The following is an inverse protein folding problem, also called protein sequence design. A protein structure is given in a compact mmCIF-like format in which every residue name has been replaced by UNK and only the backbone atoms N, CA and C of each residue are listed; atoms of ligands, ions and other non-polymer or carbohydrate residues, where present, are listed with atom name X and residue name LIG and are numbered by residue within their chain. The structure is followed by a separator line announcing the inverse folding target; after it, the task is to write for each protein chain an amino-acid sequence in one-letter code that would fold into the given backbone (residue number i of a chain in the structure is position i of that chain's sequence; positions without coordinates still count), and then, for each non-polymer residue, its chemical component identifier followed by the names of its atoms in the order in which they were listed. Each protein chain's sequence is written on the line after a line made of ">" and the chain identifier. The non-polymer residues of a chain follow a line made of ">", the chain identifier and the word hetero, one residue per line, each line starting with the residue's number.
data_IF_981493473533
#
_entry.id   IF_981493473533
#
_cell.length_a   1.000
_cell.length_b   1.000
_cell.length_c   1.000
_cell.angle_alpha   90.00
_cell.angle_beta   90.00
_cell.angle_gamma   90.00
#
_symmetry.space_group_name_H-M   'P 1'
#
loop_
_entity.id
_entity.type
_entity.pdbx_description
1 polymer ?
#
# COMPACT_ATOMS: atom_id res chain seq x y z
N UNK A 1 23.27 19.33 31.68
CA UNK A 1 22.78 18.52 31.07
C UNK A 1 21.44 17.61 32.05
N UNK A 2 21.06 18.90 32.50
CA UNK A 2 19.56 18.64 33.27
C UNK A 2 18.50 19.35 32.77
N UNK A 3 18.74 20.47 31.44
CA UNK A 3 17.38 21.69 30.61
C UNK A 3 16.30 20.20 29.95
N UNK A 4 17.44 19.25 29.67
CA UNK A 4 16.18 19.19 28.69
C UNK A 4 14.97 18.40 28.78
N UNK A 5 15.04 17.64 29.69
CA UNK A 5 13.70 16.66 30.85
C UNK A 5 12.36 17.71 31.02
N UNK A 6 13.06 18.68 31.17
CA UNK A 6 11.85 19.49 31.64
C UNK A 6 10.82 20.38 30.73
N UNK A 7 11.17 20.42 29.65
CA UNK A 7 10.22 21.00 28.21
C UNK A 7 9.55 19.65 28.21
N UNK A 8 10.11 18.60 28.26
CA UNK A 8 9.23 17.19 27.81
C UNK A 8 7.75 16.79 28.64
N UNK A 9 7.83 17.44 29.94
CA UNK A 9 6.86 17.07 31.36
C UNK A 9 6.12 18.42 30.79
N UNK A 10 6.20 19.34 30.49
CA UNK A 10 4.99 20.23 29.96
C UNK A 10 4.45 20.09 28.89
N UNK A 11 4.92 19.52 28.00
CA UNK A 11 4.55 19.37 26.33
C UNK A 11 3.47 17.92 26.81
N UNK A 12 3.66 16.99 27.56
CA UNK A 12 2.93 15.48 27.77
C UNK A 12 1.44 16.45 28.73
N UNK A 13 1.83 17.20 29.57
CA UNK A 13 0.63 17.51 30.44
C UNK A 13 -0.22 18.44 29.71
N UNK A 14 -0.03 18.87 28.44
CA UNK A 14 -0.78 19.55 27.80
C UNK A 14 -1.50 18.78 26.19
N UNK A 15 -0.88 17.82 26.29
CA UNK A 15 -1.13 16.60 25.40
C UNK A 15 -2.08 16.07 26.04
N UNK A 16 -2.24 15.40 27.02
CA UNK A 16 -3.41 14.67 27.67
C UNK A 16 -4.62 15.56 28.04
N UNK A 17 -4.43 17.24 28.01
CA UNK A 17 -5.81 17.53 27.53
C UNK A 17 -6.34 17.54 26.68
N UNK A 18 -6.17 17.34 25.49
CA UNK A 18 -5.88 18.34 24.21
C UNK A 18 -6.32 16.67 23.84
N UNK A 19 -5.93 14.96 23.90
CA UNK A 19 -6.11 13.96 23.48
C UNK A 19 -7.92 14.08 24.03
N UNK A 20 -7.98 14.44 24.94
CA UNK A 20 -9.56 14.25 25.36
C UNK A 20 -11.05 14.39 24.86
N UNK A 21 -10.61 15.78 23.87
CA UNK A 21 -11.93 15.95 23.00
C UNK A 21 -11.54 15.76 21.01
N UNK A 22 -10.13 15.18 21.09
CA UNK A 22 -9.88 14.87 19.30
C UNK A 22 -10.44 14.14 18.40
N UNK A 23 -11.55 14.37 17.80
CA UNK A 23 -11.83 13.20 16.60
C UNK A 23 -10.55 13.37 15.24
N UNK A 24 -10.31 12.50 14.65
CA UNK A 24 -9.16 11.98 13.48
C UNK A 24 -8.76 13.72 12.86
N UNK A 25 -9.86 14.49 12.68
CA UNK A 25 -9.76 15.52 11.82
C UNK A 25 -8.68 16.57 12.98
N UNK A 26 -8.70 16.87 14.14
CA UNK A 26 -7.68 17.54 14.89
C UNK A 26 -6.00 17.08 14.47
N UNK A 27 -5.75 15.73 14.44
CA UNK A 27 -4.68 14.78 14.09
C UNK A 27 -3.93 15.64 12.57
N UNK A 28 -5.07 16.05 11.42
CA UNK A 28 -5.34 16.61 10.27
C UNK A 28 -4.77 17.95 10.14
N UNK A 29 -5.06 18.83 11.00
CA UNK A 29 -4.98 20.12 11.05
C UNK A 29 -3.02 20.37 11.60
N UNK A 30 -3.01 19.74 12.08
CA UNK A 30 -1.64 19.55 12.35
C UNK A 30 -0.81 19.24 11.61
N UNK A 31 -1.26 18.07 10.55
CA UNK A 31 0.01 18.10 9.41
C UNK A 31 0.06 19.22 8.47
N UNK A 32 -0.50 19.88 8.42
CA UNK A 32 -0.77 20.78 7.40
C UNK A 32 0.66 22.14 7.91
N UNK A 33 0.87 22.22 9.15
CA UNK A 33 2.16 22.45 9.79
C UNK A 33 3.63 21.85 9.59
N UNK A 34 3.42 20.25 8.81
CA UNK A 34 4.47 19.38 8.78
C UNK A 34 4.92 19.90 7.20
N UNK A 35 3.87 19.84 5.95
CA UNK A 35 4.21 21.08 4.72
C UNK A 35 5.40 22.02 4.94
N UNK A 36 5.55 22.80 5.94
CA UNK A 36 6.16 23.99 5.88
C UNK A 36 7.76 23.82 6.15
N UNK A 37 8.18 22.50 6.10
CA UNK A 37 9.77 21.98 6.27
C UNK A 37 10.24 21.99 7.46
N UNK A 38 9.70 21.59 8.09
CA UNK A 38 10.28 21.17 9.58
C UNK A 38 10.23 20.27 9.65
N UNK A 39 11.70 19.82 10.04
CA UNK A 39 12.10 17.81 9.82
C UNK A 39 11.75 17.86 11.30
N UNK A 40 11.49 18.62 12.38
CA UNK A 40 11.43 18.08 13.80
C UNK A 40 10.00 18.01 14.14
N UNK A 41 9.21 18.75 13.37
CA UNK A 41 7.45 18.68 13.02
C UNK A 41 6.94 17.62 13.05
N UNK A 42 7.70 17.11 11.52
CA UNK A 42 7.21 15.91 10.83
C UNK A 42 7.60 14.71 11.51
N UNK A 43 9.19 14.31 12.63
CA UNK A 43 9.21 13.46 13.65
C UNK A 43 8.01 13.64 14.64
N UNK A 44 7.95 14.54 15.49
CA UNK A 44 7.01 15.17 16.39
C UNK A 44 5.64 14.54 16.11
N UNK A 45 4.53 14.81 15.03
CA UNK A 45 3.24 14.00 14.49
C UNK A 45 3.55 12.69 14.35
N UNK A 46 4.71 11.97 13.90
CA UNK A 46 4.79 10.64 14.01
C UNK A 46 4.95 10.04 15.08
N UNK A 47 5.46 10.65 16.17
CA UNK A 47 6.02 10.05 16.98
C UNK A 47 4.76 10.17 17.91
N UNK A 48 3.48 11.36 18.31
CA UNK A 48 2.03 11.31 18.47
C UNK A 48 1.57 10.03 18.02
N UNK A 49 1.45 9.63 16.33
CA UNK A 49 0.94 8.61 15.87
C UNK A 49 1.54 7.58 16.99
N UNK A 50 2.94 6.67 16.90
CA UNK A 50 3.29 6.01 17.16
C UNK A 50 2.43 5.67 18.53
N UNK A 51 2.71 6.59 19.74
CA UNK A 51 2.23 6.48 20.71
C UNK A 51 0.53 6.39 21.59
N UNK A 52 -0.27 7.09 20.35
CA UNK A 52 -1.40 6.58 20.28
C UNK A 52 -1.88 5.30 19.53
N UNK A 53 -0.91 4.94 18.67
CA UNK A 53 -0.97 3.06 18.32
C UNK A 53 -0.44 2.55 19.56
N UNK A 54 0.37 2.64 20.33
CA UNK A 54 0.99 1.52 21.17
C UNK A 54 0.11 1.62 22.54
N UNK A 55 -1.34 2.42 22.63
CA UNK A 55 -1.72 2.83 23.68
C UNK A 55 -2.93 1.78 23.27
N UNK A 56 -3.30 1.80 22.38
CA UNK A 56 -4.16 0.86 21.83
C UNK A 56 -3.64 -0.35 20.49
N UNK A 57 -2.81 -1.33 21.57
CA UNK A 57 -2.49 -2.09 20.48
C UNK A 57 -3.57 -3.29 19.97
N UNK A 58 -3.27 -3.67 18.69
CA UNK A 58 -3.82 -4.61 18.16
C UNK A 58 -4.04 -5.83 18.80
N UNK A 59 -5.06 -6.54 19.07
CA UNK A 59 -5.68 -7.59 19.89
C UNK A 59 -6.29 -8.40 18.55
N UNK A 60 -6.00 -9.71 18.18
CA UNK A 60 -6.80 -10.49 17.43
C UNK A 60 -7.82 -11.25 17.67
N UNK A 61 -8.56 -11.29 17.06
CA UNK A 61 -10.10 -12.57 17.28
C UNK A 61 -9.41 -13.40 18.03
N UNK A 62 -9.97 -13.98 18.78
CA UNK A 62 -9.99 -15.19 19.59
C UNK A 62 -9.83 -16.18 18.77
N UNK A 63 -10.56 -16.62 17.93
CA UNK A 63 -10.50 -17.63 16.53
C UNK A 63 -9.86 -17.77 15.57
N UNK A 64 -9.05 -16.57 15.66
CA UNK A 64 -7.97 -16.25 14.76
C UNK A 64 -6.64 -15.62 15.22
N UNK A 65 -6.33 -16.21 15.83
CA UNK A 65 -4.51 -16.43 16.55
C UNK A 65 -3.48 -16.45 15.78
N UNK A 66 -3.55 -17.42 14.48
CA UNK A 66 -2.09 -17.26 13.94
C UNK A 66 -2.09 -16.37 12.71
N UNK A 67 -0.72 -16.30 12.37
CA UNK A 67 -0.53 -15.82 11.00
C UNK A 67 -2.00 -15.93 9.84
N UNK A 68 -1.92 -17.40 9.39
CA UNK A 68 -2.77 -18.23 8.81
C UNK A 68 -3.74 -18.13 8.45
N UNK A 69 -4.59 -18.24 9.64
CA UNK A 69 -6.44 -17.90 10.36
C UNK A 69 -6.52 -16.36 9.82
N UNK A 70 -6.02 -15.63 10.24
CA UNK A 70 -5.85 -14.10 10.14
C UNK A 70 -6.24 -14.00 8.83
N UNK A 71 -5.32 -14.66 7.90
CA UNK A 71 -4.70 -14.26 6.58
C UNK A 71 -6.16 -14.76 6.01
N UNK A 72 -6.59 -15.64 5.53
CA UNK A 72 -7.41 -17.10 5.35
C UNK A 72 -8.91 -16.43 5.93
N UNK A 73 -9.17 -16.47 7.04
CA UNK A 73 -10.34 -15.18 7.26
C UNK A 73 -11.01 -13.82 7.00
N UNK A 74 -9.53 -13.08 6.98
CA UNK A 74 -9.71 -12.21 5.87
C UNK A 74 -10.16 -12.08 4.77
N UNK A 75 -9.44 -12.83 4.25
CA UNK A 75 -10.03 -13.41 2.58
C UNK A 75 -11.21 -13.88 2.65
N UNK A 76 -11.53 -14.85 3.26
CA UNK A 76 -13.01 -15.52 2.97
C UNK A 76 -14.09 -14.67 3.66
N UNK A 77 -13.98 -13.81 5.04
CA UNK A 77 -15.11 -12.99 5.77
C UNK A 77 -16.04 -12.47 4.73
N UNK A 78 -17.11 -12.46 5.24
CA UNK A 78 -18.41 -12.26 4.30
C UNK A 78 -18.83 -10.75 4.38
N UNK A 79 -18.00 -9.75 4.14
CA UNK A 79 -18.07 -8.35 4.34
C UNK A 79 -19.11 -7.58 3.00
N UNK A 80 -19.79 -8.24 2.10
CA UNK A 80 -20.58 -8.48 1.10
C UNK A 80 -21.74 -7.05 1.23
N UNK A 81 -22.09 -7.38 2.89
CA UNK A 81 -23.27 -6.36 3.51
C UNK A 81 -22.69 -5.02 3.44
N UNK A 82 -21.30 -5.04 3.63
CA UNK A 82 -21.19 -3.68 4.04
C UNK A 82 -20.75 -3.12 3.18
N UNK A 83 -20.06 -3.82 1.23
CA UNK A 83 -20.13 -3.30 0.27
C UNK A 83 -21.26 -3.06 -0.38
N UNK A 84 -22.42 -2.57 -0.06
CA UNK A 84 -23.80 -2.11 -0.61
C UNK A 84 -23.69 -0.88 -0.17
N UNK A 85 -23.13 -0.14 0.83
CA UNK A 85 -23.17 1.08 1.36
C UNK A 85 -22.52 2.15 0.89
N UNK A 86 -21.57 1.70 -0.33
CA UNK A 86 -20.29 2.37 -1.10
C UNK A 86 -20.95 2.81 -2.37
N UNK A 87 -22.31 2.35 -2.82
CA UNK A 87 -22.73 2.15 -4.24
C UNK A 87 -23.26 3.46 -5.17
N UNK A 88 -22.40 4.34 -3.94
CA UNK A 88 -22.13 5.60 -5.02
C UNK A 88 -20.69 5.62 -5.87
N UNK A 89 -20.00 5.15 -6.37
CA UNK A 89 -18.56 5.31 -6.94
C UNK A 89 -18.89 5.97 -8.38
N UNK A 90 -17.93 6.44 -8.43
CA UNK A 90 -17.45 7.29 -10.26
C UNK A 90 -16.35 6.41 -10.48
N UNK A 91 -16.73 5.60 -11.67
CA UNK A 91 -15.60 5.14 -12.42
C UNK A 91 -14.84 5.90 -13.10
N UNK A 92 -13.28 6.39 -12.95
CA UNK A 92 -12.52 7.15 -13.84
C UNK A 92 -11.39 6.23 -14.08
N UNK A 93 -11.18 6.82 -15.42
CA UNK A 93 -9.55 6.40 -16.01
C UNK A 93 -8.46 7.35 -15.89
N UNK A 94 -7.36 6.95 -15.46
CA UNK A 94 -6.24 7.77 -15.51
C UNK A 94 -5.59 7.20 -16.86
N UNK A 95 -4.92 7.49 -17.60
CA UNK A 95 -3.76 8.02 -18.49
C UNK A 95 -2.72 7.79 -17.71
N UNK A 96 -1.76 6.62 -17.61
CA UNK A 96 -0.64 6.76 -17.04
C UNK A 96 0.72 6.88 -17.98
N UNK A 97 0.52 6.65 -19.33
CA UNK A 97 1.11 6.50 -20.21
C UNK A 97 0.18 6.63 -21.59
N UNK A 98 1.14 7.06 -22.65
CA UNK A 98 -0.16 7.02 -23.66
C UNK A 98 -0.61 5.75 -24.34
N UNK A 99 -2.04 5.35 -24.16
CA UNK A 99 -2.63 4.73 -24.54
C UNK A 99 -2.65 3.37 -23.58
N UNK A 100 -2.02 3.77 -22.20
CA UNK A 100 -2.38 3.14 -21.00
C UNK A 100 -3.06 3.60 -19.80
N UNK A 101 -4.16 3.14 -19.96
CA UNK A 101 -5.12 3.22 -18.83
C UNK A 101 -5.73 2.72 -17.80
N UNK A 102 -5.35 3.10 -16.83
CA UNK A 102 -5.70 2.61 -15.24
C UNK A 102 -7.34 3.04 -14.63
N UNK A 103 -8.05 2.28 -14.46
CA UNK A 103 -9.56 2.03 -14.17
C UNK A 103 -9.64 2.77 -12.14
N UNK A 104 -9.99 3.74 -11.58
CA UNK A 104 -10.14 3.74 -10.47
C UNK A 104 -11.80 3.90 -9.81
N UNK A 105 -12.20 3.15 -9.13
CA UNK A 105 -13.25 3.92 -8.57
C UNK A 105 -13.68 4.88 -6.97
N UNK A 106 -13.70 6.31 -7.62
CA UNK A 106 -13.64 7.21 -6.82
C UNK A 106 -15.17 7.83 -5.79
N UNK A 107 -15.06 7.80 -4.90
CA UNK A 107 -16.35 8.73 -3.74
C UNK A 107 -16.14 9.52 -3.28
N UNK A 108 -16.73 10.72 -3.52
CA UNK A 108 -16.20 12.27 -3.17
C UNK A 108 -16.86 12.61 -1.66
N UNK A 109 -15.97 13.25 -1.10
CA UNK A 109 -17.07 14.08 -0.02
C UNK A 109 -17.93 15.21 -0.87
N UNK A 110 -18.75 16.27 -0.21
CA UNK A 110 -19.47 17.08 -0.29
C UNK A 110 -18.93 18.46 -0.83
N UNK A 111 -17.61 19.06 -0.29
CA UNK A 111 -16.07 19.50 -0.74
C UNK A 111 -14.80 19.03 -0.70
N UNK A 112 -14.87 18.18 -2.48
CA UNK A 112 -13.44 17.40 -2.40
C UNK A 112 -11.78 18.16 -2.11
N UNK A 113 -12.34 19.60 -2.73
CA UNK A 113 -11.03 20.50 -2.65
C UNK A 113 -10.22 20.47 -1.32
N UNK A 114 -11.18 20.54 -0.20
CA UNK A 114 -10.60 20.94 1.16
C UNK A 114 -10.51 19.37 1.95
N UNK A 115 -11.15 18.31 1.32
CA UNK A 115 -11.31 17.27 1.78
C UNK A 115 -9.60 15.96 1.63
N UNK A 116 -9.64 16.00 2.60
CA UNK A 116 -8.27 14.93 2.53
C UNK A 116 -8.79 13.78 1.54
N UNK A 117 -7.82 13.26 0.70
CA UNK A 117 -7.92 12.16 -0.40
C UNK A 117 -7.47 11.08 0.27
N UNK A 118 -7.89 9.96 0.47
CA UNK A 118 -7.19 8.49 0.34
C UNK A 118 -7.04 7.98 -1.00
N UNK A 119 -5.62 7.71 -1.61
CA UNK A 119 -5.76 6.78 -2.54
C UNK A 119 -5.35 5.75 -1.86
N UNK A 120 -6.25 4.63 -2.91
CA UNK A 120 -5.83 2.72 -2.62
C UNK A 120 -5.33 2.32 -3.49
N UNK A 121 -4.36 1.55 -2.89
CA UNK A 121 -3.66 0.62 -3.90
C UNK A 121 -3.53 -0.89 -3.83
N UNK A 122 -4.54 -1.88 -4.58
CA UNK A 122 -4.86 -2.99 -3.72
C UNK A 122 -3.01 -4.23 -4.34
N UNK A 123 -3.14 -5.34 -3.45
CA UNK A 123 -2.04 -6.33 -3.80
C UNK A 123 -1.90 -6.79 -4.80
N UNK A 124 -1.22 -7.87 -5.22
CA UNK A 124 -0.92 -8.88 -6.30
C UNK A 124 -2.43 -9.62 -6.40
N UNK A 125 -2.89 -9.46 -7.82
CA UNK A 125 -3.85 -9.88 -8.45
C UNK A 125 -5.42 -9.60 -7.88
N UNK A 126 -5.51 -8.64 -6.67
CA UNK A 126 -6.09 -7.82 -6.27
C UNK A 126 -7.06 -7.41 -7.54
N UNK A 127 -8.22 -6.00 -6.28
CA UNK A 127 -8.75 -4.75 -7.66
C UNK A 127 -8.78 -4.08 -6.52
N UNK A 128 -9.70 -3.02 -7.21
CA UNK A 128 -10.46 -1.89 -6.44
C UNK A 128 -11.91 -2.29 -5.39
N UNK A 129 -12.18 -3.89 -5.31
CA UNK A 129 -12.80 -4.57 -5.41
C UNK A 129 -12.90 -5.43 -4.11
N UNK A 130 -11.85 -5.54 -3.82
CA UNK A 130 -11.19 -6.15 -2.74
C UNK A 130 -11.61 -6.23 -1.27
N UNK A 131 -11.84 -7.08 -0.51
CA UNK A 131 -13.09 -6.81 0.38
C UNK A 131 -11.77 -5.90 0.99
N UNK A 132 -10.37 -5.96 1.83
CA UNK A 132 -9.63 -5.17 2.46
C UNK A 132 -9.94 -3.40 2.29
N UNK A 133 -9.64 -3.40 0.44
CA UNK A 133 -9.82 -1.95 -0.26
C UNK A 133 -11.24 -1.27 0.56
N UNK A 134 -12.16 -2.02 0.23
CA UNK A 134 -13.43 -1.56 0.42
C UNK A 134 -13.54 -1.22 1.91
N UNK A 135 -13.19 -1.95 2.69
CA UNK A 135 -13.15 -1.99 4.58
C UNK A 135 -12.56 -0.88 4.90
N UNK A 136 -10.85 -0.64 4.11
CA UNK A 136 -10.40 0.59 4.58
C UNK A 136 -11.10 2.01 3.79
N UNK A 137 -11.44 2.11 2.56
CA UNK A 137 -12.40 3.06 2.00
C UNK A 137 -13.95 3.45 2.76
N UNK A 138 -14.31 2.41 3.05
CA UNK A 138 -15.62 2.87 4.17
C UNK A 138 -15.39 3.47 5.29
N UNK A 139 -14.14 3.36 6.44
CA UNK A 139 -13.76 3.64 7.12
C UNK A 139 -13.08 5.12 6.83
N UNK A 140 -12.26 5.13 6.34
CA UNK A 140 -11.66 6.52 5.59
C UNK A 140 -12.63 7.27 5.58
N UNK A 141 -13.88 7.29 4.13
CA UNK A 141 -14.73 7.63 4.26
C UNK A 141 -15.77 8.40 4.65
N UNK A 142 -16.13 7.48 5.75
CA UNK A 142 -17.34 8.06 7.06
C UNK A 142 -16.07 9.21 7.98
N UNK A 143 -14.59 8.53 7.64
CA UNK A 143 -13.61 9.91 8.60
C UNK A 143 -13.19 10.94 7.73
N UNK A 144 -14.36 11.79 6.84
CA UNK A 144 -14.34 12.93 5.56
C UNK A 144 -12.99 12.58 4.86
N UNK A 145 -12.66 11.27 4.27
CA UNK A 145 -12.01 11.22 3.10
C UNK A 145 -12.39 10.97 1.63
N UNK A 146 -12.22 11.75 1.14
CA UNK A 146 -12.22 11.38 -0.43
C UNK A 146 -11.99 9.92 -0.54
N UNK A 147 -12.57 8.85 -1.78
CA UNK A 147 -11.46 7.46 -1.96
C UNK A 147 -11.13 7.67 -2.89
N UNK A 148 -10.04 6.98 -3.62
CA UNK A 148 -9.69 6.73 -4.82
C UNK A 148 -8.84 5.22 -4.73
N UNK A 149 -9.89 4.37 -5.24
CA UNK A 149 -9.48 2.74 -5.10
C UNK A 149 -9.11 2.70 -6.63
N UNK A 150 -7.67 2.69 -6.88
CA UNK A 150 -6.70 2.21 -8.05
C UNK A 150 -6.76 1.06 -8.65
N UNK A 151 -7.04 0.20 -9.34
CA UNK A 151 -6.55 -0.96 -10.27
C UNK A 151 -5.76 -0.89 -10.80
N UNK A 152 -4.64 -1.53 -10.50
CA UNK A 152 -3.53 -1.68 -11.03
C UNK A 152 -3.93 -2.37 -12.45
N UNK A 153 -2.94 -1.86 -13.46
CA UNK A 153 -2.78 -2.34 -15.10
C UNK A 153 -3.41 -3.70 -14.81
N UNK A 154 -4.40 -3.77 -15.98
CA UNK A 154 -4.95 -5.49 -16.05
C UNK A 154 -4.94 -5.93 -14.88
N UNK A 155 -5.58 -5.46 -13.79
CA UNK A 155 -6.49 -6.28 -12.83
C UNK A 155 -7.68 -5.07 -12.46
N UNK A 156 -8.96 -6.36 -11.90
CA UNK A 156 -10.23 -5.97 -11.82
C UNK A 156 -10.97 -5.71 -13.08
N UNK A 157 -10.83 -6.69 -14.16
CA UNK A 157 -11.26 -6.90 -15.30
C UNK A 157 -10.87 -5.40 -16.61
N UNK A 158 -9.86 -5.24 -16.45
CA UNK A 158 -9.10 -4.41 -16.71
C UNK A 158 -8.40 -4.27 -18.12
N UNK A 159 -8.49 -5.46 -18.50
CA UNK A 159 -6.75 -6.21 -19.39
C UNK A 159 -7.02 -5.46 -20.86
N UNK A 160 -8.06 -4.97 -21.18
CA UNK A 160 -8.45 -4.37 -22.70
C UNK A 160 -8.04 -2.69 -22.18
N UNK A 161 -7.56 -2.32 -21.12
CA UNK A 161 -6.67 -1.13 -21.26
C UNK A 161 -5.62 -0.84 -21.36
N UNK A 162 -5.01 -1.77 -21.64
CA UNK A 162 -3.32 -1.43 -21.82
C UNK A 162 -2.97 -2.89 -22.08
N UNK A 163 -1.75 -2.56 -23.29
CA UNK A 163 -1.08 -4.02 -23.63
C UNK A 163 -0.16 -4.27 -22.74
N UNK A 164 0.44 -3.35 -21.65
CA UNK A 164 1.45 -3.88 -20.89
C UNK A 164 0.99 -4.74 -19.55
N UNK A 165 1.96 -5.05 -18.90
CA UNK A 165 1.69 -5.70 -17.32
C UNK A 165 1.75 -4.56 -16.58
N UNK A 166 1.29 -4.96 -15.12
CA UNK A 166 2.04 -4.75 -13.83
C UNK A 166 2.98 -5.00 -13.19
N UNK A 167 3.82 -4.45 -12.77
CA UNK A 167 4.70 -5.28 -11.88
C UNK A 167 5.30 -4.33 -10.35
N UNK A 168 5.74 -4.60 -9.18
CA UNK A 168 6.19 -4.24 -8.28
C UNK A 168 6.93 -2.88 -8.39
N UNK A 169 7.36 -2.49 -9.60
CA UNK A 169 8.48 -1.32 -9.52
C UNK A 169 7.53 -0.49 -10.42
N UNK A 170 6.24 -0.53 -10.45
CA UNK A 170 5.86 0.16 -11.38
C UNK A 170 4.86 2.11 -10.51
N UNK A 171 6.09 2.51 -9.80
CA UNK A 171 6.11 3.83 -8.95
C UNK A 171 5.66 4.71 -10.13
N UNK A 172 6.14 4.86 -11.19
CA UNK A 172 5.83 5.70 -12.41
C UNK A 172 4.28 6.39 -12.54
N UNK A 173 3.37 4.94 -12.21
CA UNK A 173 1.84 4.93 -12.24
C UNK A 173 0.80 5.84 -11.49
N UNK A 174 2.12 5.63 -9.93
CA UNK A 174 1.40 6.02 -8.63
C UNK A 174 1.80 7.26 -8.94
N UNK A 175 2.70 7.57 -9.15
CA UNK A 175 3.43 9.44 -9.70
C UNK A 175 1.95 10.12 -10.59
N UNK A 176 1.98 9.20 -11.92
CA UNK A 176 0.85 9.82 -13.02
C UNK A 176 -0.32 9.90 -12.41
N UNK A 177 -1.12 9.56 -11.77
CA UNK A 177 -1.97 9.15 -11.17
C UNK A 177 -2.34 10.95 -10.27
N UNK A 178 -1.30 10.45 -9.33
CA UNK A 178 -1.17 11.61 -7.74
C UNK A 178 -1.05 13.03 -8.71
N UNK A 179 -0.22 13.27 -9.81
CA UNK A 179 0.09 14.16 -10.55
C UNK A 179 -1.89 14.67 -11.38
N UNK A 180 -2.52 13.72 -11.75
CA UNK A 180 -3.69 14.24 -12.23
C UNK A 180 -4.56 14.66 -11.16
N UNK A 181 -4.39 14.26 -9.83
CA UNK A 181 -5.06 14.37 -9.07
C UNK A 181 -4.73 15.68 -8.46
N UNK A 182 -3.83 16.29 -8.15
CA UNK A 182 -3.25 17.34 -7.97
C UNK A 182 -3.47 18.57 -8.93
N UNK A 183 -3.43 18.62 -10.08
CA UNK A 183 -3.40 19.37 -11.83
C UNK A 183 -4.99 19.69 -11.79
N UNK A 184 -5.43 18.59 -12.01
CA UNK A 184 -6.91 18.51 -12.45
C UNK A 184 -8.29 18.50 -11.44
N UNK A 185 -7.96 17.64 -10.29
CA UNK A 185 -9.07 17.88 -9.23
C UNK A 185 -8.26 18.85 -8.37
N UNK A 186 -7.57 19.62 -8.33
CA UNK A 186 -6.76 20.91 -7.56
C UNK A 186 -6.61 19.98 -6.08
N UNK A 187 -6.62 18.69 -5.58
CA UNK A 187 -6.88 18.10 -4.45
C UNK A 187 -5.10 18.78 -3.52
N UNK A 188 -5.91 19.42 -2.25
CA UNK A 188 -4.50 19.02 -1.74
C UNK A 188 -3.78 18.46 -0.51
N UNK A 189 -4.40 17.80 -0.19
CA UNK A 189 -4.43 16.75 0.65
C UNK A 189 -4.58 15.26 0.47
N UNK A 190 -3.26 14.70 -0.18
CA UNK A 190 -3.44 13.53 -0.23
C UNK A 190 -2.48 12.19 0.29
N UNK A 191 -3.09 11.61 0.98
CA UNK A 191 -2.07 9.90 1.78
C UNK A 191 -2.75 9.07 0.61
N UNK A 192 -1.35 8.16 0.34
CA UNK A 192 -1.25 7.27 -0.77
C UNK A 192 -0.93 5.83 0.10
N UNK A 193 -2.12 4.81 -0.27
CA UNK A 193 -1.84 3.33 0.77
C UNK A 193 -1.76 2.72 -0.63
N UNK A 194 -0.87 1.48 0.16
CA UNK A 194 -0.78 0.43 -0.89
C UNK A 194 -0.78 -0.80 0.04
N UNK A 195 -0.83 -1.65 -0.33
CA UNK A 195 -1.11 -3.06 0.45
C UNK A 195 -0.49 -4.16 -0.28
N UNK A 196 0.06 -4.99 0.59
CA UNK A 196 1.07 -6.28 0.06
C UNK A 196 2.03 -5.21 -1.31
N UNK A 197 2.02 -6.22 -2.33
CA UNK A 197 2.79 -5.52 -3.83
C UNK A 197 3.12 -3.63 -3.71
N UNK A 198 1.44 -3.70 -3.68
CA UNK A 198 1.47 -2.04 -3.50
C UNK A 198 2.18 -1.28 -2.52
N UNK A 199 2.20 -2.07 -1.50
CA UNK A 199 2.90 -1.12 -0.46
C UNK A 199 4.61 -1.04 -0.78
N UNK A 200 5.18 -2.10 -1.49
CA UNK A 200 5.93 -2.05 -1.94
C UNK A 200 6.40 -0.73 -3.39
N UNK A 201 5.33 -0.74 -4.04
CA UNK A 201 5.60 0.55 -4.77
C UNK A 201 5.14 1.73 -4.27
N UNK A 202 3.92 2.25 -3.03
CA UNK A 202 4.08 3.37 -2.73
C UNK A 202 5.38 3.79 -2.09
N UNK A 203 6.10 2.99 -1.39
CA UNK A 203 7.64 3.23 -0.60
C UNK A 203 8.46 3.16 -1.70
N UNK A 204 8.53 2.94 -2.55
CA UNK A 204 9.49 2.98 -3.80
C UNK A 204 9.33 4.28 -4.88
N UNK A 205 7.85 4.68 -4.62
CA UNK A 205 7.47 6.13 -5.26
C UNK A 205 7.88 7.17 -4.32
N UNK A 206 7.52 6.78 -2.77
CA UNK A 206 8.38 7.79 -1.83
C UNK A 206 9.67 8.17 -1.76
N UNK A 207 10.86 6.68 -1.91
CA UNK A 207 11.99 6.99 -2.13
C UNK A 207 12.60 7.41 -3.34
N UNK A 208 11.94 7.22 -4.57
CA UNK A 208 12.65 7.71 -5.43
C UNK A 208 12.27 9.14 -5.76
N UNK A 209 11.49 9.22 -5.55
CA UNK A 209 10.78 10.98 -5.74
C UNK A 209 11.60 12.02 -4.27
N UNK A 210 11.92 11.25 -2.97
CA UNK A 210 12.63 12.18 -1.76
C UNK A 210 11.79 12.92 -1.69
N UNK A 211 13.04 14.07 -1.86
CA UNK A 211 12.50 15.61 -1.62
C UNK A 211 12.01 16.10 -2.85
N UNK A 212 11.55 16.14 -3.58
CA UNK A 212 10.73 16.18 -4.91
C UNK A 212 9.37 15.66 -5.10
N UNK A 213 9.42 15.15 -3.87
CA UNK A 213 7.59 14.78 -3.74
C UNK A 213 6.34 15.86 -3.97
N UNK A 214 5.33 15.72 -4.73
CA UNK A 214 4.51 17.12 -4.49
C UNK A 214 4.15 17.20 -3.01
N UNK A 215 4.07 18.30 -2.81
CA UNK A 215 3.88 18.98 -1.22
C UNK A 215 2.23 18.74 -0.95
N UNK A 216 1.21 18.27 -1.76
CA UNK A 216 0.12 17.50 -1.69
C UNK A 216 0.10 16.02 -0.87
N UNK A 217 1.09 15.35 -1.50
CA UNK A 217 1.14 13.90 -0.69
C UNK A 217 1.66 14.61 1.26
N UNK A 218 0.43 13.96 1.58
CA UNK A 218 0.48 14.31 3.22
C UNK A 218 1.52 13.01 3.89
N UNK A 219 1.29 12.01 3.11
CA UNK A 219 1.73 10.86 4.03
C UNK A 219 1.94 9.54 3.20
N UNK A 220 2.15 8.73 3.65
CA UNK A 220 2.40 7.22 2.69
C UNK A 220 1.99 6.42 3.62
N UNK A 221 0.95 5.43 3.28
CA UNK A 221 1.06 4.16 4.38
C UNK A 221 1.14 2.73 3.28
N UNK A 222 1.80 1.73 4.34
CA UNK A 222 2.13 0.93 3.22
C UNK A 222 1.60 0.16 4.09
N UNK A 223 1.18 -1.54 4.11
CA UNK A 223 0.39 -2.57 4.58
C UNK A 223 0.99 -4.05 4.41
N UNK A 224 1.46 -4.54 5.16
CA UNK A 224 2.51 -5.86 4.35
C UNK A 224 2.89 -6.02 3.74
N UNK A 225 3.54 -4.46 3.59
CA UNK A 225 5.02 -4.48 2.26
C UNK A 225 5.64 -5.65 1.82
N UNK A 226 5.82 -6.20 0.25
CA UNK A 226 6.88 -6.56 -0.01
C UNK A 226 7.94 -6.04 0.10
N UNK A 227 8.71 -5.13 0.50
CA UNK A 227 9.72 -4.05 0.46
C UNK A 227 11.13 -5.21 -0.10
N UNK A 228 11.19 -6.37 0.16
CA UNK A 228 12.82 -7.19 -0.55
C UNK A 228 11.55 -8.70 -1.33
N UNK A 229 11.70 -8.29 -2.32
CA UNK A 229 11.25 -9.40 -3.40
C UNK A 229 11.62 -10.66 -2.71
N UNK A 230 13.09 -10.49 -3.28
CA UNK A 230 13.81 -11.84 -3.09
C UNK A 230 13.57 -12.36 -2.09
N UNK A 231 13.37 -11.91 -0.66
CA UNK A 231 12.78 -12.88 0.85
C UNK A 231 11.60 -12.97 0.33
N UNK A 232 10.15 -12.58 -0.22
CA UNK A 232 8.97 -12.48 -0.40
C UNK A 232 8.82 -13.58 -1.53
N UNK A 233 9.39 -13.93 -2.62
CA UNK A 233 9.34 -14.67 -3.57
C UNK A 233 9.98 -16.38 -3.02
N UNK A 234 10.62 -15.76 -2.15
CA UNK A 234 11.42 -17.43 -1.27
C UNK A 234 10.78 -17.57 -0.18
N UNK A 235 10.02 -17.07 0.52
CA UNK A 235 8.75 -17.12 1.72
C UNK A 235 7.84 -17.84 1.36
N UNK A 236 7.08 -17.11 -0.05
CA UNK A 236 5.92 -17.86 -0.64
C UNK A 236 6.14 -19.33 -1.24
N UNK A 237 7.57 -19.86 -1.55
CA UNK A 237 7.69 -21.22 -1.82
C UNK A 237 7.71 -21.67 -0.62
N UNK A 238 7.96 -21.56 0.50
CA UNK A 238 7.86 -22.70 1.78
C UNK A 238 6.50 -23.48 1.45
N UNK A 239 6.50 -24.97 1.65
CA UNK A 239 5.63 -25.60 2.08
C UNK A 239 4.64 -25.20 2.94
N UNK A 240 4.46 -24.53 3.88
CA UNK A 240 3.24 -24.43 4.76
C UNK A 240 2.53 -23.17 3.77
N UNK A 241 3.11 -22.54 2.94
CA UNK A 241 2.59 -21.68 1.73
C UNK A 241 2.15 -21.72 0.33
N UNK A 242 1.64 -23.29 0.80
CA UNK A 242 1.54 -23.91 -0.80
C UNK A 242 -0.32 -23.65 -1.62
N UNK A 243 -0.68 -22.70 -0.25
CA UNK A 243 -1.77 -22.91 -0.63
C UNK A 243 -2.25 -21.36 -1.41
N UNK A 244 -1.04 -20.36 -1.00
CA UNK A 244 -1.10 -18.70 -1.66
C UNK A 244 -0.43 -19.22 -2.64
N UNK A 245 0.74 -19.84 -2.70
CA UNK A 245 1.49 -20.01 -4.19
C UNK A 245 0.47 -20.66 -4.93
N UNK A 246 -0.34 -21.87 -5.01
CA UNK A 246 -1.38 -22.15 -6.08
C UNK A 246 -2.26 -21.10 -6.55
N UNK A 247 -2.54 -20.53 -5.39
CA UNK A 247 -3.58 -19.51 -5.44
C UNK A 247 -3.20 -18.48 -6.30
N UNK A 248 -2.09 -17.76 -6.04
CA UNK A 248 -1.47 -16.87 -7.24
C UNK A 248 -1.27 -17.09 -9.01
N UNK A 249 -0.38 -18.58 -9.14
CA UNK A 249 -0.28 -18.66 -9.98
C UNK A 249 -1.68 -19.27 -10.55
N UNK A 250 -2.29 -20.06 -10.21
CA UNK A 250 -3.81 -19.86 -10.94
C UNK A 250 -4.54 -18.72 -11.53
N UNK A 251 -4.12 -17.41 -10.34
CA UNK A 251 -4.90 -16.39 -11.15
C UNK A 251 -3.64 -15.16 -12.47
N UNK A 252 -2.41 -15.83 -12.02
CA UNK A 252 -1.83 -15.27 -13.11
C UNK A 252 -1.51 -16.14 -14.23
N UNK A 253 -1.83 -17.23 -14.27
CA UNK A 253 -1.79 -17.93 -15.63
C UNK A 253 -2.99 -17.42 -16.17
N UNK A 254 -4.22 -17.46 -15.32
CA UNK A 254 -5.34 -16.59 -16.07
C UNK A 254 -5.69 -15.49 -16.69
N UNK A 255 -4.71 -14.70 -16.02
CA UNK A 255 -4.53 -13.59 -16.70
C UNK A 255 -3.37 -13.58 -17.71
N UNK A 256 -2.35 -14.09 -18.06
CA UNK A 256 -1.95 -14.38 -19.03
C UNK A 256 -2.43 -14.82 -20.28
N UNK A 257 -3.73 -15.59 -20.03
CA UNK A 257 -4.28 -16.24 -21.12
C UNK A 257 -5.61 -15.02 -21.27
N UNK A 258 -5.84 -13.85 -20.71
CA UNK A 258 -6.67 -13.31 -21.12
C UNK A 258 -6.03 -11.96 -21.64
N UNK A 259 -5.05 -11.89 -21.46
CA UNK A 259 -3.73 -10.47 -22.37
C UNK A 259 -3.57 -11.31 -23.65
N UNK A 260 -3.22 -12.86 -23.65
CA UNK A 260 -2.85 -13.67 -25.23
C UNK A 260 -4.13 -13.48 -26.10
N UNK A 261 -5.37 -13.27 -25.45
CA UNK A 261 -6.72 -13.11 -26.26
C UNK A 261 -6.73 -11.83 -26.48
N UNK A 262 -6.27 -10.84 -26.09
CA UNK A 262 -6.49 -9.17 -26.22
C UNK A 262 -5.81 -8.83 -26.70
N UNK A 263 -4.51 -9.48 -27.02
CA UNK A 263 -3.20 -9.06 -27.75
C UNK A 263 -2.26 -9.95 -27.82
N UNK A 264 -2.61 -10.81 -29.19
CA UNK A 264 -2.36 -11.92 -29.57
C UNK A 264 -0.55 -11.65 -29.91
N UNK A 265 -0.44 -10.83 -30.40
CA UNK A 265 1.02 -10.50 -31.42
C UNK A 265 1.98 -10.07 -30.62
N UNK A 266 1.70 -9.72 -28.67
CA UNK A 266 2.60 -9.17 -27.95
C UNK A 266 2.74 -10.56 -26.79
N UNK A 267 2.06 -11.13 -26.27
CA UNK A 267 2.01 -12.67 -25.80
C UNK A 267 2.11 -14.20 -25.98
N UNK A 268 3.06 -14.27 -25.64
CA UNK A 268 3.24 -15.93 -25.97
C UNK A 268 2.98 -16.58 -25.03
N UNK A 269 1.84 -17.93 -25.05
CA UNK A 269 1.53 -18.11 -23.56
C UNK A 269 1.83 -19.83 -23.77
N UNK A 270 2.41 -19.93 -24.70
CA UNK A 270 3.36 -21.71 -25.15
C UNK A 270 3.80 -22.17 -23.63
N UNK A 271 3.70 -22.94 -23.03
CA UNK A 271 4.57 -23.82 -21.88
C UNK A 271 4.07 -23.39 -20.63
N UNK A 272 2.81 -22.00 -20.56
CA UNK A 272 2.51 -21.43 -19.50
C UNK A 272 2.02 -22.75 -18.62
N UNK A 273 1.53 -23.30 -18.79
CA UNK A 273 1.14 -24.77 -18.01
C UNK A 273 2.41 -25.20 -17.09
N UNK A 274 3.71 -25.30 -17.96
CA UNK A 274 4.99 -25.56 -17.46
C UNK A 274 5.66 -24.63 -16.05
N UNK A 275 4.87 -23.81 -16.24
CA UNK A 275 5.36 -22.60 -14.90
C UNK A 275 4.85 -23.13 -13.70
N UNK A 276 5.41 -23.38 -12.91
CA UNK A 276 5.13 -23.66 -11.69
C UNK A 276 5.47 -22.68 -10.37
N UNK A 277 6.16 -21.78 -10.55
CA UNK A 277 6.56 -21.05 -9.42
C UNK A 277 6.75 -19.64 -9.64
N UNK A 278 6.53 -18.42 -8.71
CA UNK A 278 6.28 -17.04 -9.28
C UNK A 278 7.72 -16.93 -9.86
N UNK A 279 9.04 -17.00 -9.33
CA UNK A 279 10.01 -17.03 -9.96
C UNK A 279 9.74 -17.35 -11.32
N UNK A 280 9.97 -18.78 -11.59
CA UNK A 280 9.65 -18.82 -13.39
C UNK A 280 8.56 -17.85 -13.89
N UNK A 281 7.56 -17.58 -13.04
CA UNK A 281 6.61 -16.33 -14.09
C UNK A 281 7.02 -14.94 -14.24
N UNK A 282 7.98 -14.28 -13.12
CA UNK A 282 8.68 -13.62 -13.16
C UNK A 282 9.82 -13.65 -14.55
N UNK A 283 9.98 -14.56 -14.45
CA UNK A 283 11.92 -14.59 -15.76
C UNK A 283 10.79 -14.72 -16.67
N UNK A 284 9.55 -15.02 -16.93
CA UNK A 284 8.86 -15.43 -18.37
C UNK A 284 8.50 -14.00 -18.66
N UNK A 285 7.57 -13.60 -17.92
CA UNK A 285 6.63 -12.33 -18.18
C UNK A 285 6.57 -11.40 -17.41
N UNK A 286 7.60 -11.10 -16.24
CA UNK A 286 7.23 -10.05 -15.24
C UNK A 286 8.46 -9.24 -16.09
N UNK A 287 9.54 -9.89 -15.96
CA UNK A 287 10.66 -9.04 -16.41
C UNK A 287 11.09 -8.74 -18.17
N UNK A 288 10.77 -9.69 -18.27
CA UNK A 288 10.69 -9.40 -20.49
C UNK A 288 9.87 -8.58 -20.46
N UNK A 289 8.44 -8.41 -19.89
CA UNK A 289 7.92 -7.23 -20.10
C UNK A 289 7.72 -5.92 -19.73
N UNK A 290 8.68 -6.07 -18.56
CA UNK A 290 9.11 -5.19 -17.37
C UNK A 290 9.94 -4.23 -17.88
N UNK A 291 11.34 -4.78 -18.74
CA UNK A 291 12.34 -3.63 -19.49
C UNK A 291 13.54 -4.63 -18.02
N UNK A 292 13.22 -5.42 -17.68
CA UNK A 292 14.33 -6.46 -16.82
C UNK A 292 15.31 -7.18 -17.26
N UNK A 293 16.21 -7.52 -17.11
CA UNK A 293 16.97 -8.69 -17.66
C UNK A 293 16.54 -10.03 -17.19
N UNK A 294 16.27 -10.18 -16.38
CA UNK A 294 15.81 -11.29 -15.71
C UNK A 294 14.92 -11.28 -14.32
N UNK A 295 14.81 -12.24 -13.67
CA UNK A 295 13.81 -12.05 -12.42
C UNK A 295 14.88 -11.52 -11.11
N UNK A 296 16.09 -11.96 -11.44
CA UNK A 296 17.18 -11.36 -10.37
C UNK A 296 17.06 -9.70 -10.38
N UNK A 297 17.08 -9.26 -11.38
CA UNK A 297 16.95 -7.84 -12.01
C UNK A 297 15.84 -7.07 -11.77
N UNK A 298 14.77 -7.74 -11.66
CA UNK A 298 13.11 -7.08 -11.40
C UNK A 298 13.68 -7.27 -10.13
N UNK A 299 13.73 -8.23 -9.53
CA UNK A 299 13.85 -7.87 -7.62
C UNK A 299 14.63 -7.36 -7.51
N UNK A 300 15.95 -7.05 -7.55
CA UNK A 300 16.58 -6.38 -7.13
C UNK A 300 16.31 -4.42 -7.49
N UNK A 301 15.90 -4.11 -8.49
CA UNK A 301 15.13 -2.75 -8.97
C UNK A 301 14.03 -2.51 -8.90
N UNK A 302 13.09 -3.34 -8.25
CA UNK A 302 11.72 -3.29 -8.24
C UNK A 302 11.31 -3.24 -6.18
N UNK A 303 12.26 -3.54 -5.63
CA UNK A 303 12.27 -3.41 -4.18
C UNK A 303 12.49 -2.47 -3.84
N UNK A 304 11.54 -1.85 -2.83
CA UNK A 304 11.69 -0.44 -2.29
C UNK A 304 12.27 -0.63 -0.83
N UNK A 305 13.10 -1.31 -0.49
CA UNK A 305 14.47 -1.53 0.73
C UNK A 305 15.11 -1.01 0.25
N UNK A 306 15.72 -0.47 -0.32
CA UNK A 306 17.03 0.45 -0.59
C UNK A 306 16.85 1.61 -0.72
N UNK A 307 15.64 2.48 -0.44
CA UNK A 307 15.16 3.29 -1.44
C UNK A 307 14.45 3.75 0.08
N UNK A 308 14.03 3.03 0.88
CA UNK A 308 13.34 3.36 2.34
C UNK A 308 14.14 4.66 3.19
N UNK A 309 15.51 4.67 3.17
CA UNK A 309 16.65 5.46 3.53
C UNK A 309 16.30 6.96 3.11
N UNK A 310 15.50 6.97 2.07
CA UNK A 310 15.36 7.78 1.03
C UNK A 310 14.23 8.71 1.57
N UNK A 311 13.03 8.29 1.91
CA UNK A 311 12.01 8.99 2.46
C UNK A 311 12.26 10.10 3.03
N UNK A 312 10.97 11.44 2.42
CA UNK A 312 11.45 12.28 3.86
C UNK A 312 9.85 12.87 3.32
N UNK A 313 9.25 12.12 3.79
CA UNK A 313 7.49 12.47 3.97
C UNK A 313 7.17 11.27 4.99
N UNK A 314 6.38 12.12 6.00
CA UNK A 314 5.66 10.67 6.95
C UNK A 314 5.07 9.65 6.10
N UNK A 315 5.42 8.64 6.50
CA UNK A 315 5.57 7.47 6.56
C UNK A 315 5.56 6.38 7.40
N UNK A 316 3.68 5.93 7.20
CA UNK A 316 3.62 4.27 8.08
C UNK A 316 3.71 2.78 7.88
N UNK A 317 4.17 1.96 7.95
CA UNK A 317 4.32 0.98 7.86
C UNK A 317 3.73 -0.03 8.79
N UNK A 318 2.49 -0.95 8.60
CA UNK A 318 1.86 -1.48 9.17
C UNK A 318 2.14 -3.01 8.57
N UNK A 319 2.82 -4.14 9.62
CA UNK A 319 3.09 -5.33 9.11
C UNK A 319 3.33 -5.92 10.26
N UNK A 320 2.14 -7.47 10.68
CA UNK A 320 2.09 -7.99 11.58
C UNK A 320 3.51 -9.41 11.43
N UNK A 321 4.29 -9.48 12.51
CA UNK A 321 5.38 -10.44 12.32
C UNK A 321 5.00 -11.90 12.04
N UNK A 322 3.95 -12.17 12.77
CA UNK A 322 3.14 -13.42 12.12
C UNK A 322 3.28 -13.70 10.47
N UNK A 323 3.41 -13.06 9.74
CA UNK A 323 2.97 -12.65 8.52
C UNK A 323 3.60 -14.05 7.36
N UNK A 324 2.42 -15.02 7.02
CA UNK A 324 3.15 -16.25 6.77
C UNK A 324 3.55 -16.39 5.45
N UNK A 325 3.71 -15.37 4.23
CA UNK A 325 4.75 -15.06 2.89
C UNK A 325 5.25 -13.76 2.66
N UNK A 326 4.78 -13.00 3.87
CA UNK A 326 5.76 -11.37 3.56
C UNK A 326 6.80 -11.61 5.12
N UNK A 327 7.92 -11.77 4.83
CA UNK A 327 8.77 -11.89 6.27
C UNK A 327 8.60 -10.51 6.59
N UNK A 328 8.87 -10.60 7.77
CA UNK A 328 9.17 -9.04 8.66
C UNK A 328 10.43 -8.74 8.55
N UNK A 329 11.42 -9.78 8.77
CA UNK A 329 13.29 -9.56 8.73
C UNK A 329 13.51 -8.18 7.83
N UNK A 330 13.24 -7.96 6.78
CA UNK A 330 13.49 -7.00 5.93
C UNK A 330 13.18 -5.65 6.78
N UNK A 331 12.15 -5.78 7.68
CA UNK A 331 11.56 -4.65 8.14
C UNK A 331 12.26 -4.13 9.37
N UNK A 332 13.40 -5.14 9.48
CA UNK A 332 14.49 -4.96 10.84
C UNK A 332 15.69 -3.84 10.07
N UNK A 333 15.60 -3.42 8.64
CA UNK A 333 17.17 -2.98 8.18
C UNK A 333 16.86 -1.62 8.87
N UNK A 334 18.97 -0.78 8.66
CA UNK A 334 18.61 -0.16 9.52
C UNK A 334 17.97 1.26 7.96
N UNK A 335 17.90 0.84 7.37
CA UNK A 335 17.07 1.82 5.62
C UNK A 335 15.69 2.15 6.37
N UNK A 336 15.12 1.05 7.16
CA UNK A 336 13.90 1.72 8.06
C UNK A 336 13.52 1.77 9.10
N UNK A 337 14.53 1.39 10.12
CA UNK A 337 14.51 1.92 11.63
C UNK A 337 15.09 2.92 11.68
N UNK A 338 16.14 3.49 11.23
CA UNK A 338 16.99 4.69 11.28
C UNK A 338 16.14 5.77 10.69
N UNK A 339 15.63 5.71 9.81
CA UNK A 339 14.86 6.66 8.95
C UNK A 339 13.66 7.73 9.86
N UNK A 340 14.09 8.61 10.15
CA UNK A 340 12.91 9.60 11.41
C UNK A 340 11.92 9.56 10.53
N UNK A 341 11.52 9.92 8.96
CA UNK A 341 10.02 9.93 8.83
C UNK A 341 9.49 8.54 8.40
N UNK A 342 9.96 7.59 8.75
CA UNK A 342 8.97 6.43 8.91
C UNK A 342 9.06 5.85 9.77
N UNK A 343 7.37 5.30 10.21
CA UNK A 343 7.22 4.46 11.54
C UNK A 343 6.38 2.89 11.12
N UNK A 344 6.76 1.77 11.75
CA UNK A 344 6.63 0.56 11.55
C UNK A 344 6.23 0.24 12.47
N UNK A 345 4.58 -0.26 12.30
CA UNK A 345 3.39 -0.83 13.67
C UNK A 345 3.87 -2.47 13.49
N UNK A 346 4.53 -2.90 14.33
CA UNK A 346 4.73 -4.31 13.96
C UNK A 346 4.23 -5.48 15.00
N UNK A 347 2.90 -5.35 15.10
CA UNK A 347 1.75 -6.42 15.88
C UNK A 347 2.78 -7.75 15.62
N UNK A 348 2.33 -8.48 16.72
CA UNK A 348 3.06 -10.07 16.94
C UNK A 348 2.10 -10.49 15.94
N UNK A 349 0.94 -10.66 15.92
CA UNK A 349 -0.61 -11.18 14.82
C UNK A 349 -0.93 -10.45 14.16
N UNK A 350 -1.55 -10.73 12.95
CA UNK A 350 -2.10 -10.38 12.29
C UNK A 350 -2.41 -10.58 10.45
N UNK A 351 -1.52 -12.02 10.40
CA UNK A 351 -1.39 -12.42 9.24
C UNK A 351 -0.83 -11.36 8.12
N UNK A 352 -1.18 -11.76 7.16
CA UNK A 352 -1.19 -10.98 6.04
C UNK A 352 -2.14 -9.96 5.31
N UNK A 353 -2.73 -9.15 6.13
CA UNK A 353 -3.24 -7.97 5.31
C UNK A 353 -5.01 -8.22 5.71
N UNK A 354 -4.33 -9.39 6.92
CA UNK A 354 -6.17 -9.64 7.71
C UNK A 354 -6.30 -8.74 9.34
N UNK A 355 -5.12 -8.39 10.26
CA UNK A 355 -5.91 -7.80 11.09
C UNK A 355 -7.15 -7.74 11.39
N UNK A 356 -7.84 -8.76 11.81
CA UNK A 356 -8.89 -9.17 12.68
C UNK A 356 -9.23 -8.97 13.90
N UNK A 357 -10.10 -8.27 14.44
CA UNK A 357 -9.87 -8.01 15.68
C UNK A 357 -11.40 -8.51 16.49
#
# INVERSE_FOLDING_TARGET
>A
MYNHVSRHRRLILTLSDRLKMSTGLELLDQQDRIQNGDEEEACCALEEIAHFLHEKPFTPHSLFTSGHAQTLAAYAWPRRRSLRKMDAYEARLFEVEPGVRMLAHSSWQKNPKESPTLLLMHGLEGSSQSVYMIGTALKAFRAGFNIVRLNQRTCGGTEHLTPTLYDSGMSRDVRAVVRELIERDELKRIFVCGFSMSGNIVLKYAGEEAGSLPREISGVIAVSPSVDLFASANAIKRRENWIYHKSFMIDLRSRMRRKKRLFPDIYDTRGLSSIRTMRQFDERFTAQHGGYSNADDYYARASALPLIKRIRTPTLIIHAQDDPFIPYEPLKNRAVTENPYVITLAPRHGGHVGFIS
#
